data_IF_711875048676
#
_entry.id   IF_711875048676
#
_cell.length_a   1.000
_cell.length_b   1.000
_cell.length_c   1.000
_cell.angle_alpha   90.00
_cell.angle_beta   90.00
_cell.angle_gamma   90.00
#
_symmetry.space_group_name_H-M   'P 1'
#
loop_
_entity.id
_entity.type
_entity.pdbx_description
1 polymer ?
#
# COMPACT_ATOMS: atom_id res chain seq x y z
N UNK A 1 0.23 23.70 1.59
CA UNK A 1 0.78 22.47 0.74
C UNK A 1 1.11 23.00 -1.04
N UNK A 2 2.55 23.04 -1.49
CA UNK A 2 2.54 23.15 -3.08
C UNK A 2 1.69 22.17 -3.91
N UNK A 3 1.20 21.89 -5.25
CA UNK A 3 0.77 21.52 -5.40
C UNK A 3 2.37 20.48 -5.91
N UNK A 4 3.37 20.84 -6.41
CA UNK A 4 4.73 19.72 -6.31
C UNK A 4 4.82 18.94 -5.47
N UNK A 5 4.90 19.51 -4.64
CA UNK A 5 5.02 18.40 -2.97
C UNK A 5 3.81 17.77 -2.86
N UNK A 6 2.62 17.79 -3.43
CA UNK A 6 1.46 16.79 -3.54
C UNK A 6 1.90 15.64 -4.43
N UNK A 7 2.52 16.45 -5.59
CA UNK A 7 2.64 15.18 -6.64
C UNK A 7 3.75 14.27 -5.91
N UNK A 8 4.74 15.34 -5.11
CA UNK A 8 5.70 14.39 -5.23
C UNK A 8 5.40 12.87 -4.22
N UNK A 9 4.43 13.45 -3.05
CA UNK A 9 3.35 12.62 -2.24
C UNK A 9 3.25 11.44 -2.80
N UNK A 10 2.39 11.59 -4.00
CA UNK A 10 1.60 10.62 -4.91
C UNK A 10 2.57 10.07 -5.53
N UNK A 11 3.74 10.20 -6.31
CA UNK A 11 5.06 9.35 -6.68
C UNK A 11 5.20 8.34 -6.32
N UNK A 12 5.99 8.98 -4.62
CA UNK A 12 6.05 7.83 -3.64
C UNK A 12 5.44 7.34 -3.29
N UNK A 13 3.86 7.35 -3.13
CA UNK A 13 3.41 6.59 -2.71
C UNK A 13 2.68 5.45 -3.65
N UNK A 14 3.04 5.65 -5.12
CA UNK A 14 2.85 4.87 -5.94
C UNK A 14 4.05 4.40 -6.14
N UNK A 15 5.75 5.09 -6.06
CA UNK A 15 6.64 3.77 -6.19
C UNK A 15 6.75 2.96 -4.73
N UNK A 16 6.16 3.21 -3.85
CA UNK A 16 6.39 1.86 -2.43
C UNK A 16 5.20 0.94 -2.86
N UNK A 17 3.51 1.48 -3.25
CA UNK A 17 2.59 0.60 -3.82
C UNK A 17 3.23 -0.58 -5.06
N UNK A 18 4.02 0.25 -6.10
CA UNK A 18 4.50 -0.87 -7.01
C UNK A 18 5.72 -1.58 -6.03
N UNK A 19 6.76 -1.15 -5.43
CA UNK A 19 8.00 -1.91 -4.31
C UNK A 19 7.24 -2.66 -3.66
N UNK A 20 5.46 -2.69 -3.05
CA UNK A 20 5.37 -3.63 -2.03
C UNK A 20 4.55 -5.15 -2.73
N UNK A 21 4.36 -4.39 -4.13
CA UNK A 21 3.63 -5.45 -4.85
C UNK A 21 4.96 -6.78 -5.80
N UNK A 22 5.94 -6.30 -5.99
CA UNK A 22 7.40 -6.94 -6.19
C UNK A 22 7.95 -7.32 -4.94
N UNK A 23 7.82 -7.38 -3.78
CA UNK A 23 8.20 -7.86 -2.60
C UNK A 23 7.15 -9.33 -2.66
N UNK A 24 5.51 -8.91 -2.42
CA UNK A 24 4.61 -9.78 -2.27
C UNK A 24 4.37 -10.76 -3.32
N UNK A 25 4.73 -10.48 -4.39
CA UNK A 25 4.90 -10.92 -5.42
C UNK A 25 2.88 -11.37 -5.85
N UNK A 26 3.05 -12.87 -6.30
CA UNK A 26 1.57 -13.54 -5.80
C UNK A 26 0.76 -13.98 -4.85
N UNK A 27 1.53 -13.54 -3.49
CA UNK A 27 0.49 -14.13 -2.04
C UNK A 27 0.07 -12.42 -1.77
N UNK A 28 0.16 -11.48 -2.38
CA UNK A 28 0.02 -9.80 -1.85
C UNK A 28 -1.28 -9.16 -2.79
N UNK A 29 -1.52 -8.50 -2.59
CA UNK A 29 -2.66 -7.59 -3.28
C UNK A 29 -1.92 -7.09 -4.63
N UNK A 30 -3.22 -7.46 -5.61
CA UNK A 30 -2.94 -6.74 -7.22
C UNK A 30 -2.14 -5.62 -6.96
N UNK A 31 -1.58 -5.64 -8.64
CA UNK A 31 -0.63 -3.84 -8.78
C UNK A 31 -1.31 -2.77 -8.43
N UNK A 32 -2.76 -2.78 -9.36
CA UNK A 32 -3.87 -1.73 -9.18
C UNK A 32 -3.98 -1.36 -8.07
N UNK A 33 -4.79 -2.00 -6.71
CA UNK A 33 -5.05 -1.83 -5.56
C UNK A 33 -3.75 -1.52 -4.77
N UNK A 34 -2.75 -2.62 -4.62
CA UNK A 34 -1.23 -2.04 -4.10
C UNK A 34 -0.67 -0.49 -4.67
N UNK A 35 -1.18 -0.11 -5.60
CA UNK A 35 -0.68 1.59 -5.82
C UNK A 35 -1.72 2.42 -5.55
N UNK A 36 -2.80 2.29 -5.53
CA UNK A 36 -4.05 2.83 -4.65
C UNK A 36 -3.75 2.98 -3.09
N UNK A 37 -3.75 2.27 -2.91
CA UNK A 37 -3.23 1.98 -1.37
C UNK A 37 -1.76 2.64 -1.15
N UNK A 38 -1.23 2.59 -1.47
CA UNK A 38 0.32 3.00 -1.41
C UNK A 38 0.33 4.43 -1.41
N UNK A 39 -0.51 5.16 -1.97
CA UNK A 39 -1.16 6.83 -2.79
C UNK A 39 -2.26 7.18 -1.31
N UNK A 40 -3.08 6.44 -0.98
CA UNK A 40 -3.73 6.56 -0.10
C UNK A 40 -2.92 6.96 1.27
N UNK A 41 -2.06 6.11 1.66
CA UNK A 41 -1.37 5.92 2.36
C UNK A 41 -0.54 7.02 2.92
N UNK A 42 0.29 7.57 1.62
CA UNK A 42 1.23 8.57 1.67
C UNK A 42 0.65 10.12 1.93
N UNK A 43 -0.51 9.83 1.45
CA UNK A 43 -1.34 11.23 1.17
C UNK A 43 -2.15 11.46 2.63
N UNK A 44 -2.82 10.11 3.55
CA UNK A 44 -2.89 10.35 4.82
C UNK A 44 -2.00 10.33 6.04
N UNK A 45 -0.70 9.98 5.91
CA UNK A 45 0.16 9.89 6.61
C UNK A 45 0.94 11.57 6.24
N UNK A 46 0.58 11.85 5.31
CA UNK A 46 1.34 13.20 5.20
C UNK A 46 0.25 14.25 5.70
N UNK A 47 -1.15 14.10 5.11
CA UNK A 47 -2.41 15.01 6.25
C UNK A 47 -2.41 14.91 7.78
N UNK A 48 -1.83 14.01 7.87
CA UNK A 48 -2.05 14.12 10.17
C UNK A 48 -0.63 14.94 10.23
N UNK A 49 0.57 14.48 9.99
CA UNK A 49 1.55 16.06 9.96
C UNK A 49 1.11 16.98 9.80
N UNK A 50 0.65 17.54 8.47
CA UNK A 50 0.10 19.15 7.79
C UNK A 50 -1.14 19.40 9.09
N UNK A 51 -1.54 18.46 9.69
CA UNK A 51 -2.58 18.74 10.62
C UNK A 51 -1.96 19.09 12.32
N UNK A 52 -1.44 18.10 12.46
CA UNK A 52 -0.53 17.77 13.79
C UNK A 52 0.70 19.13 13.92
N UNK A 53 0.97 19.97 12.70
CA UNK A 53 2.00 21.02 12.83
C UNK A 53 3.71 19.82 12.77
N UNK A 54 3.68 18.59 12.70
CA UNK A 54 4.57 17.95 13.00
C UNK A 54 6.05 18.20 11.52
N UNK A 55 6.89 18.23 11.91
CA UNK A 55 7.75 18.16 11.18
C UNK A 55 8.56 16.63 9.99
N UNK A 56 8.54 16.98 8.96
CA UNK A 56 9.15 15.83 8.51
C UNK A 56 7.77 14.70 7.68
N UNK A 57 7.34 15.70 6.86
CA UNK A 57 6.27 14.64 5.83
C UNK A 57 6.33 13.59 5.32
N UNK A 58 7.53 13.91 4.70
CA UNK A 58 8.25 12.34 3.90
C UNK A 58 8.28 11.03 4.18
N UNK A 59 8.84 11.09 5.96
CA UNK A 59 8.85 10.21 6.74
C UNK A 59 7.34 9.40 6.88
N UNK A 60 6.68 10.49 7.24
CA UNK A 60 5.03 9.93 7.66
C UNK A 60 4.74 9.47 6.47
N UNK A 61 4.73 10.21 5.52
CA UNK A 61 4.06 9.39 3.61
C UNK A 61 4.89 8.03 3.82
N UNK A 62 5.63 7.71 3.93
CA UNK A 62 6.53 6.58 4.07
C UNK A 62 5.37 5.44 5.00
N UNK A 63 5.86 6.25 6.00
CA UNK A 63 5.06 5.13 7.23
C UNK A 63 3.12 4.73 7.39
N UNK A 64 2.87 6.03 6.61
CA UNK A 64 1.11 5.68 6.44
C UNK A 64 1.52 4.80 4.81
N UNK A 65 1.84 5.02 3.62
CA UNK A 65 1.87 3.67 2.94
C UNK A 65 2.61 2.63 3.42
N UNK A 66 3.47 2.23 3.98
CA UNK A 66 3.61 1.04 4.25
C UNK A 66 2.36 0.02 5.29
N UNK A 67 1.75 1.64 6.09
CA UNK A 67 1.15 0.66 7.22
C UNK A 67 -0.29 0.09 6.33
N UNK A 68 -0.80 1.06 5.42
CA UNK A 68 -1.76 0.68 4.86
C UNK A 68 -1.88 -0.54 4.22
N UNK A 69 -0.40 -0.32 3.39
CA UNK A 69 -0.87 -1.89 2.50
C UNK A 69 -0.50 -2.88 3.37
N UNK A 70 0.20 -2.80 4.54
CA UNK A 70 0.32 -3.83 5.25
C UNK A 70 -0.48 -4.15 6.30
N UNK A 71 -1.88 -3.29 6.34
CA UNK A 71 -3.11 -3.42 6.73
C UNK A 71 -4.12 -4.48 5.39
N UNK A 72 -3.87 -3.65 4.20
CA UNK A 72 -4.52 -4.37 3.18
C UNK A 72 -4.10 -5.79 2.86
N UNK A 73 -2.73 -6.39 2.93
CA UNK A 73 -2.22 -7.27 2.54
C UNK A 73 -1.86 -8.01 3.92
N UNK A 74 -2.54 -7.70 4.97
CA UNK A 74 -2.86 -8.48 6.36
C UNK A 74 -4.62 -9.18 6.33
N UNK A 75 -5.15 -7.99 5.66
CA UNK A 75 -6.39 -8.16 6.47
C UNK A 75 -6.89 -8.83 4.91
N UNK A 76 -6.81 -8.58 3.55
CA UNK A 76 -6.81 -9.33 2.20
C UNK A 76 -6.59 -10.70 2.49
N UNK A 77 -7.10 -11.79 3.43
CA UNK A 77 -7.06 -13.27 3.48
C UNK A 77 -7.62 -13.12 2.31
N UNK A 78 -7.34 -13.29 1.37
CA UNK A 78 -7.77 -13.95 -0.10
C UNK A 78 -7.22 -15.26 0.27
N UNK A 79 -8.18 -16.37 1.09
CA UNK A 79 -8.01 -18.02 0.64
C UNK A 79 -9.06 -18.54 -0.39
N UNK A 80 -8.79 -18.80 -0.97
CA UNK A 80 -9.43 -19.92 -1.52
C UNK A 80 -9.71 -21.34 -0.14
N UNK A 81 -10.70 -20.92 0.26
CA UNK A 81 -10.75 -21.90 1.73
C UNK A 81 -11.27 -23.67 1.36
N UNK A 82 -11.78 -23.07 0.01
CA UNK A 82 -12.10 -24.86 -0.82
C UNK A 82 -11.60 -24.43 -1.68
N UNK A 83 -10.22 -25.04 -2.11
CA UNK A 83 -10.44 -25.45 -3.60
C UNK A 83 -10.31 -27.27 -3.10
N UNK A 84 -11.28 -28.27 -3.81
CA UNK A 84 -11.64 -29.49 -3.20
C UNK A 84 -10.16 -29.92 -3.21
N UNK A 85 -9.82 -31.01 -2.17
CA UNK A 85 -8.82 -32.19 -2.74
C UNK A 85 -8.93 -32.65 -4.39
N UNK A 86 -7.65 -32.99 -4.57
CA UNK A 86 -7.38 -34.37 -5.46
C UNK A 86 -8.70 -34.96 -6.25
N UNK A 87 -8.33 -35.15 -7.59
CA UNK A 87 -8.67 -36.29 -8.45
C UNK A 87 -7.12 -36.31 -9.40
N UNK A 88 -5.96 -37.08 -8.84
CA UNK A 88 -6.03 -38.69 -9.30
C UNK A 88 -7.07 -39.18 -9.94
N UNK A 89 -6.83 -39.64 -11.02
CA UNK A 89 -7.44 -40.61 -11.88
C UNK A 89 -7.32 -39.76 -13.47
N UNK A 90 -6.84 -40.72 -14.22
CA UNK A 90 -6.40 -42.17 -14.67
C UNK A 90 -5.44 -42.02 -15.79
#
# INVERSE_FOLDING_TARGET
MTFMTFLAYITLGLFIGWLSRVITQDRGVEMIPSLFFGVLGAVSGMLIVQFLGLAGGAFYAVVGAMGILFTVNVFRQDDPVFMETKTSGS
#
